data_IF_148935360402
#
_entry.id   IF_148935360402
#
_cell.length_a   1.000
_cell.length_b   1.000
_cell.length_c   1.000
_cell.angle_alpha   90.00
_cell.angle_beta   90.00
_cell.angle_gamma   90.00
#
_symmetry.space_group_name_H-M   'P 1'
#
loop_
_entity.id
_entity.type
_entity.pdbx_description
1 polymer ?
#
# COMPACT_ATOMS: atom_id res chain seq x y z
N UNK A 1 -1.67 8.71 14.86
CA UNK A 1 -0.25 8.43 15.47
C UNK A 1 -0.48 7.95 16.81
N UNK A 2 0.25 8.19 17.60
CA UNK A 2 0.47 7.89 19.21
C UNK A 2 -0.59 8.92 19.60
N UNK A 3 -0.59 9.86 19.42
CA UNK A 3 -1.21 10.59 20.26
C UNK A 3 -3.15 10.37 19.92
N UNK A 4 -3.05 10.05 18.90
CA UNK A 4 -4.37 9.77 18.04
C UNK A 4 -5.20 8.83 18.74
N UNK A 5 -4.09 7.81 18.80
CA UNK A 5 -4.44 6.18 19.74
C UNK A 5 -4.80 5.96 20.50
N UNK A 6 -4.03 7.16 21.82
CA UNK A 6 -4.30 7.89 23.13
C UNK A 6 -5.64 7.98 23.26
N UNK A 7 -6.25 9.24 22.71
CA UNK A 7 -7.11 9.97 22.38
C UNK A 7 -8.19 8.74 22.51
N UNK A 8 -8.23 8.07 21.02
CA UNK A 8 -9.00 7.15 20.74
C UNK A 8 -9.76 6.29 21.68
N UNK A 9 -11.25 6.14 21.50
CA UNK A 9 -12.80 5.22 22.49
C UNK A 9 -12.03 3.78 21.71
N UNK A 10 -12.33 3.21 22.52
CA UNK A 10 -12.45 1.61 22.25
C UNK A 10 -12.97 1.02 20.81
N UNK A 11 -14.35 1.23 20.26
CA UNK A 11 -14.40 1.48 19.47
C UNK A 11 -13.12 1.90 18.14
N UNK A 12 -13.05 3.11 17.98
CA UNK A 12 -11.50 3.70 16.94
C UNK A 12 -10.59 2.61 16.69
N UNK A 13 -10.50 2.64 18.39
CA UNK A 13 -9.18 1.35 18.30
C UNK A 13 -9.05 0.04 17.62
N UNK A 14 -10.32 -0.58 17.95
CA UNK A 14 -10.86 -2.16 17.46
C UNK A 14 -11.17 -1.93 15.86
N UNK A 15 -11.90 -0.42 15.35
CA UNK A 15 -11.74 -0.55 14.12
C UNK A 15 -10.41 -0.30 13.37
N UNK A 16 -9.39 0.37 13.76
CA UNK A 16 -8.02 0.71 13.22
C UNK A 16 -7.09 -0.67 13.63
N UNK A 17 -7.79 -1.06 14.54
CA UNK A 17 -6.31 -2.45 14.39
C UNK A 17 -7.08 -3.45 13.64
N UNK A 18 -8.46 -3.90 13.15
CA UNK A 18 -9.00 -4.68 12.32
C UNK A 18 -8.34 -4.06 11.06
N UNK A 19 -8.58 -2.98 10.83
CA UNK A 19 -8.13 -2.27 9.39
C UNK A 19 -6.87 -2.39 8.78
N UNK A 20 -5.97 -2.14 10.08
CA UNK A 20 -4.57 -2.31 9.83
C UNK A 20 -4.19 -3.90 10.54
N UNK A 21 -4.67 -4.98 10.46
CA UNK A 21 -4.46 -6.32 10.78
C UNK A 21 -3.98 -6.84 9.20
N UNK A 22 -2.99 -7.62 8.89
CA UNK A 22 -2.56 -8.23 7.39
C UNK A 22 -3.89 -9.02 6.70
N UNK A 23 -4.27 -10.13 7.73
CA UNK A 23 -5.59 -10.65 7.18
C UNK A 23 -6.56 -9.96 7.03
N UNK A 24 -6.94 -8.68 7.42
CA UNK A 24 -8.29 -8.40 7.01
C UNK A 24 -7.51 -7.18 5.56
N UNK A 25 -6.46 -6.28 5.98
CA UNK A 25 -6.09 -5.23 5.15
C UNK A 25 -5.58 -5.87 3.46
N UNK A 26 -4.76 -6.98 3.16
CA UNK A 26 -4.60 -7.19 2.22
C UNK A 26 -5.35 -7.78 1.51
N UNK A 27 -6.58 -8.73 1.86
CA UNK A 27 -7.29 -9.35 1.08
C UNK A 27 -8.79 -8.39 1.19
N UNK A 28 -9.26 -8.05 2.29
CA UNK A 28 -10.34 -7.04 2.01
C UNK A 28 -10.24 -6.09 1.18
N UNK A 29 -9.25 -5.27 1.66
CA UNK A 29 -8.71 -3.68 0.74
C UNK A 29 -8.06 -4.04 -0.66
N UNK A 30 -7.65 -5.61 -1.17
CA UNK A 30 -7.52 -5.72 -2.45
C UNK A 30 -8.75 -5.78 -3.28
N UNK A 31 -9.79 -6.38 -2.38
CA UNK A 31 -11.29 -6.99 -2.53
C UNK A 31 -11.99 -5.29 -3.24
N UNK A 32 -12.27 -4.62 -2.36
CA UNK A 32 -12.16 -3.27 -2.03
C UNK A 32 -11.86 -2.49 -3.37
N UNK A 33 -10.30 -2.25 -3.38
CA UNK A 33 -10.27 -1.56 -4.00
C UNK A 33 -10.04 -1.57 -5.90
N UNK A 34 -10.28 -3.19 -6.28
CA UNK A 34 -10.38 -3.65 -7.46
C UNK A 34 -11.21 -3.52 -7.84
N UNK A 35 -12.58 -3.83 -7.20
CA UNK A 35 -13.91 -4.82 -7.24
C UNK A 35 -14.85 -3.31 -7.46
N UNK A 36 -14.56 -2.60 -6.37
CA UNK A 36 -15.49 -1.37 -5.87
C UNK A 36 -14.71 0.27 -6.44
N UNK A 37 -13.48 0.32 -5.80
CA UNK A 37 -13.32 1.85 -6.04
C UNK A 37 -12.84 1.68 -7.35
N UNK A 38 -12.10 1.40 -8.45
CA UNK A 38 -11.69 1.27 -9.22
C UNK A 38 -12.92 1.56 -10.33
N UNK A 39 -14.43 1.05 -10.15
CA UNK A 39 -15.70 1.81 -10.48
C UNK A 39 -16.01 2.61 -10.42
N UNK A 40 -15.48 3.77 -9.23
CA UNK A 40 -15.51 4.95 -9.40
C UNK A 40 -14.68 5.80 -8.28
N UNK A 41 -13.25 5.97 -9.66
CA UNK A 41 -12.09 6.43 -8.82
C UNK A 41 -12.48 7.97 -8.49
N UNK A 42 -11.52 8.31 -7.59
CA UNK A 42 -11.43 9.77 -6.60
C UNK A 42 -11.48 10.88 -7.83
N UNK A 43 -11.24 11.04 -9.05
CA UNK A 43 -10.81 11.92 -10.48
C UNK A 43 -12.00 11.53 -11.11
N UNK A 44 -13.34 10.66 -10.64
CA UNK A 44 -14.44 10.68 -11.31
C UNK A 44 -15.21 11.67 -12.52
N UNK A 45 -14.97 12.72 -11.54
CA UNK A 45 -15.41 14.10 -11.83
C UNK A 45 -14.84 14.37 -13.08
N UNK A 46 -13.23 14.72 -13.44
CA UNK A 46 -12.79 14.60 -14.05
C UNK A 46 -12.57 13.78 -15.61
N UNK A 47 -12.59 12.65 -15.69
CA UNK A 47 -12.55 11.51 -16.43
C UNK A 47 -13.97 11.69 -16.84
N UNK A 48 -15.04 12.44 -16.56
CA UNK A 48 -16.41 12.34 -16.69
C UNK A 48 -17.38 11.09 -16.83
N UNK A 49 -18.77 10.89 -16.56
CA UNK A 49 -19.66 9.55 -16.15
C UNK A 49 -19.35 9.16 -17.26
N UNK A 50 -19.60 9.41 -18.59
CA UNK A 50 -19.71 8.87 -19.68
C UNK A 50 -18.44 7.62 -19.62
N UNK A 51 -17.29 8.30 -19.60
CA UNK A 51 -16.31 7.71 -19.82
C UNK A 51 -15.97 6.41 -18.86
N UNK A 52 -16.26 6.62 -17.67
CA UNK A 52 -16.19 5.78 -16.55
C UNK A 52 -17.20 4.52 -16.98
N UNK A 53 -18.91 5.44 -16.77
CA UNK A 53 -19.51 4.28 -17.03
C UNK A 53 -19.22 3.10 -18.56
N UNK A 54 -18.53 4.02 -19.35
CA UNK A 54 -18.36 3.17 -20.97
C UNK A 54 -17.24 1.90 -20.78
N UNK A 55 -16.17 2.19 -19.55
CA UNK A 55 -15.17 1.49 -18.88
C UNK A 55 -16.42 0.46 -18.51
N UNK A 56 -16.72 0.62 -17.22
CA UNK A 56 -17.59 -0.36 -16.70
C UNK A 56 -18.11 -1.65 -17.48
N UNK A 57 -19.17 -0.80 -18.56
CA UNK A 57 -19.50 -1.51 -19.53
C UNK A 57 -18.73 -2.50 -20.52
N UNK A 58 -17.60 -2.48 -20.74
CA UNK A 58 -16.09 -2.73 -21.36
C UNK A 58 -16.14 -3.93 -20.82
N UNK A 59 -15.65 -3.62 -19.26
CA UNK A 59 -15.41 -5.18 -17.98
C UNK A 59 -16.55 -5.90 -18.10
N UNK A 60 -17.86 -5.29 -18.24
CA UNK A 60 -19.09 -6.18 -18.11
C UNK A 60 -18.90 -7.55 -19.33
N UNK A 61 -19.09 -6.40 -20.51
CA UNK A 61 -18.44 -7.21 -22.09
C UNK A 61 -17.77 -7.94 -21.65
N UNK A 62 -16.25 -8.17 -21.40
CA UNK A 62 -15.44 -8.74 -21.72
C UNK A 62 -15.49 -10.08 -20.44
N UNK A 63 -15.94 -9.84 -19.01
CA UNK A 63 -16.34 -10.81 -18.54
C UNK A 63 -17.76 -11.74 -19.37
N UNK A 64 -18.53 -11.13 -19.82
CA UNK A 64 -19.72 -12.21 -20.98
C UNK A 64 -19.32 -12.77 -21.59
N UNK A 65 -17.89 -11.95 -22.61
CA UNK A 65 -16.91 -13.23 -23.27
C UNK A 65 -16.34 -14.30 -22.90
N UNK A 66 -15.74 -13.84 -21.45
CA UNK A 66 -14.93 -15.06 -20.96
C UNK A 66 -16.18 -16.34 -20.32
N UNK A 67 -17.50 -15.43 -19.48
CA UNK A 67 -18.65 -16.72 -19.15
C UNK A 67 -18.80 -17.20 -20.41
N UNK A 68 -18.96 -16.90 -21.86
CA UNK A 68 -19.34 -17.60 -23.13
C UNK A 68 -18.39 -18.71 -23.18
N UNK A 69 -17.04 -18.52 -23.59
CA UNK A 69 -16.08 -19.14 -23.28
C UNK A 69 -15.96 -20.51 -22.53
N UNK A 70 -15.85 -20.15 -21.21
CA UNK A 70 -15.72 -20.52 -20.13
C UNK A 70 -16.30 -20.90 -19.05
N UNK A 71 -17.94 -20.67 -18.87
CA UNK A 71 -18.78 -20.45 -18.08
C UNK A 71 -18.28 -20.02 -16.93
N UNK A 72 -19.43 -19.95 -16.13
CA UNK A 72 -19.11 -19.51 -14.78
C UNK A 72 -17.65 -19.81 -14.37
N UNK A 73 -16.51 -21.07 -14.02
CA UNK A 73 -15.78 -21.44 -13.94
C UNK A 73 -14.68 -20.63 -14.55
N UNK A 74 -14.85 -20.06 -15.92
CA UNK A 74 -13.42 -19.06 -16.12
C UNK A 74 -13.95 -17.81 -16.05
N UNK A 75 -15.30 -17.10 -15.19
CA UNK A 75 -15.69 -15.78 -14.21
C UNK A 75 -14.65 -16.26 -13.27
N UNK A 76 -15.23 -17.08 -12.67
CA UNK A 76 -14.32 -17.31 -11.39
C UNK A 76 -13.29 -17.34 -10.82
N UNK A 77 -12.40 -18.35 -12.16
CA UNK A 77 -10.93 -17.83 -12.01
C UNK A 77 -10.49 -16.71 -12.33
N UNK A 78 -10.89 -16.01 -13.51
CA UNK A 78 -10.14 -14.72 -13.46
C UNK A 78 -10.16 -13.98 -12.25
N UNK A 79 -11.88 -14.06 -11.78
CA UNK A 79 -11.72 -12.79 -10.40
C UNK A 79 -11.07 -13.03 -9.12
N UNK A 80 -10.60 -14.48 -9.47
CA UNK A 80 -9.41 -14.73 -8.25
C UNK A 80 -8.06 -14.80 -8.35
N UNK A 81 -7.75 -14.97 -9.76
CA UNK A 81 -6.45 -14.68 -10.03
C UNK A 81 -6.45 -12.75 -10.00
N UNK A 82 -7.33 -12.04 -10.10
CA UNK A 82 -7.03 -10.83 -10.17
C UNK A 82 -7.32 -10.32 -8.54
N UNK A 83 -8.08 -10.67 -7.76
CA UNK A 83 -7.95 -10.77 -6.35
C UNK A 83 -6.25 -10.79 -5.95
N UNK A 84 -5.87 -12.00 -5.83
CA UNK A 84 -4.34 -12.63 -5.45
C UNK A 84 -4.02 -12.02 -6.43
N UNK A 85 -3.63 -11.17 -7.30
CA UNK A 85 -2.57 -9.93 -8.02
C UNK A 85 -2.72 -8.78 -7.51
N UNK A 86 -4.31 -8.51 -6.75
CA UNK A 86 -4.56 -6.99 -5.93
C UNK A 86 -4.02 -7.84 -4.36
N UNK A 87 -4.43 -8.76 -3.91
CA UNK A 87 -3.59 -9.06 -2.42
C UNK A 87 -2.00 -8.88 -2.52
N UNK A 88 -1.13 -8.83 -3.79
CA UNK A 88 0.34 -9.33 -3.88
C UNK A 88 0.68 -7.74 -3.80
N UNK A 89 -0.43 -7.42 -4.87
CA UNK A 89 -0.10 -5.43 -5.03
C UNK A 89 0.07 -4.46 -3.77
N UNK A 90 -1.16 -4.88 -3.14
CA UNK A 90 -0.99 -4.34 -1.53
C UNK A 90 -0.21 -4.92 -0.26
N UNK A 91 0.25 -5.90 -0.82
CA UNK A 91 1.30 -6.64 0.26
C UNK A 91 2.71 -5.54 -0.06
N UNK A 92 2.63 -5.73 -1.23
CA UNK A 92 4.36 -4.57 -1.93
C UNK A 92 4.42 -3.62 -1.42
N UNK A 93 3.20 -2.81 -1.70
CA UNK A 93 3.18 -1.37 -1.20
C UNK A 93 3.24 -1.27 0.41
N UNK A 94 1.90 -2.20 0.94
CA UNK A 94 2.23 -2.44 2.34
C UNK A 94 3.97 -2.06 2.92
N UNK A 95 4.72 -3.29 2.54
CA UNK A 95 5.80 -3.47 2.67
C UNK A 95 7.37 -2.27 2.65
N UNK A 96 6.52 -1.56 1.09
CA UNK A 96 7.57 -0.33 0.87
C UNK A 96 7.17 0.99 1.38
N UNK A 97 6.31 1.23 2.21
CA UNK A 97 5.95 2.31 2.77
C UNK A 97 5.51 2.31 4.21
N UNK A 98 6.09 0.75 5.10
CA UNK A 98 5.56 0.78 6.35
C UNK A 98 6.98 0.16 7.31
N UNK A 99 8.30 0.71 7.34
CA UNK A 99 9.26 0.43 7.59
C UNK A 99 9.67 1.14 8.42
N UNK A 100 11.01 0.56 9.52
CA UNK A 100 11.77 1.29 10.22
C UNK A 100 12.65 2.72 9.52
N UNK A 101 12.64 3.61 10.13
CA UNK A 101 13.36 4.56 9.58
C UNK A 101 12.49 5.42 8.14
N UNK A 102 11.39 4.83 8.13
CA UNK A 102 10.37 5.83 6.99
C UNK A 102 10.26 7.07 7.86
N UNK A 103 10.18 8.13 6.63
CA UNK A 103 9.59 9.26 6.91
C UNK A 103 8.23 9.79 6.58
N UNK A 104 7.42 10.14 7.39
CA UNK A 104 5.94 11.22 7.18
C UNK A 104 6.04 12.15 7.63
N UNK A 105 5.30 13.16 7.03
CA UNK A 105 4.88 14.50 7.54
C UNK A 105 3.25 14.94 7.29
N UNK A 106 2.93 15.98 7.58
CA UNK A 106 2.01 16.73 7.24
C UNK A 106 1.56 17.71 6.56
N UNK A 107 0.30 17.57 5.03
CA UNK A 107 0.15 18.92 4.49
C UNK A 107 0.43 20.51 5.25
N UNK A 108 0.69 21.41 5.25
CA UNK A 108 1.20 21.95 4.03
C UNK A 108 3.04 21.68 3.79
N UNK A 109 3.35 21.25 4.89
CA UNK A 109 4.81 20.91 4.84
C UNK A 109 5.65 20.15 3.92
N UNK A 110 4.80 18.84 4.29
CA UNK A 110 5.29 17.41 3.39
C UNK A 110 5.90 17.80 1.60
N UNK A 111 6.88 17.77 1.70
CA UNK A 111 7.69 17.87 0.34
C UNK A 111 7.34 15.99 -0.50
N UNK A 112 7.06 16.29 -1.49
CA UNK A 112 6.31 14.73 -2.09
C UNK A 112 7.95 14.29 -2.83
N UNK A 113 9.14 15.01 -3.01
CA UNK A 113 10.13 14.48 -3.23
C UNK A 113 11.21 13.43 -2.17
N UNK A 114 10.92 14.25 -0.85
CA UNK A 114 11.43 13.37 0.67
C UNK A 114 10.81 12.72 0.45
N UNK A 115 9.02 12.59 0.63
CA UNK A 115 8.38 11.15 0.78
C UNK A 115 9.04 10.11 -0.20
N UNK A 116 8.79 10.30 -1.41
CA UNK A 116 9.07 9.07 -1.96
C UNK A 116 10.46 8.74 -1.94
N UNK A 117 11.56 9.46 -1.51
CA UNK A 117 13.03 8.65 -1.29
C UNK A 117 13.05 8.17 0.59
N UNK A 118 12.44 8.93 0.80
CA UNK A 118 12.97 8.77 2.67
C UNK A 118 11.82 8.10 3.16
N UNK A 119 10.79 8.79 2.29
CA UNK A 119 8.92 7.76 2.77
C UNK A 119 8.86 6.18 2.50
N UNK A 120 9.65 6.20 0.93
CA UNK A 120 9.39 4.85 0.47
C UNK A 120 10.96 4.03 0.54
N UNK A 121 10.86 2.67 0.28
CA UNK A 121 11.42 1.50 0.11
C UNK A 121 11.98 0.72 -0.85
N UNK A 122 13.05 0.32 -0.83
CA UNK A 122 12.92 -0.90 -1.72
C UNK A 122 13.18 -2.36 -1.45
N UNK A 123 12.72 -3.46 -2.15
CA UNK A 123 12.27 -4.37 -1.61
C UNK A 123 13.44 -5.49 -2.29
N UNK A 124 14.53 -5.97 -0.97
CA UNK A 124 15.54 -6.78 -1.37
C UNK A 124 14.92 -8.36 -0.96
N UNK A 125 14.37 -8.84 -2.06
CA UNK A 125 14.13 -10.02 -2.05
C UNK A 125 14.54 -10.94 -3.41
N UNK A 126 15.67 -10.34 -3.71
CA UNK A 126 16.71 -10.96 -4.69
C UNK A 126 15.95 -11.23 -6.26
N UNK A 127 16.57 -11.24 -7.16
CA UNK A 127 16.16 -11.09 -8.92
C UNK A 127 15.42 -11.86 -9.25
N UNK A 128 15.31 -12.85 -9.19
CA UNK A 128 14.31 -13.75 -9.11
C UNK A 128 12.09 -12.80 -9.02
N UNK A 129 12.21 -12.55 -7.63
CA UNK A 129 11.19 -12.14 -7.03
C UNK A 129 11.42 -10.37 -7.87
N UNK A 130 12.34 -9.99 -8.15
CA UNK A 130 12.05 -8.60 -9.12
C UNK A 130 11.41 -8.96 -10.37
N UNK A 131 11.81 -9.48 -11.03
CA UNK A 131 11.18 -10.03 -12.10
C UNK A 131 9.89 -10.38 -12.47
N UNK A 132 9.25 -11.18 -10.74
CA UNK A 132 7.87 -11.54 -11.17
C UNK A 132 7.22 -10.49 -10.89
N UNK A 133 7.67 -9.29 -10.18
CA UNK A 133 6.88 -8.20 -10.22
C UNK A 133 7.20 -7.20 -10.83
N UNK A 134 7.82 -7.55 -11.90
CA UNK A 134 8.19 -6.34 -13.02
C UNK A 134 9.13 -5.42 -12.42
N UNK A 135 9.76 -5.75 -11.62
CA UNK A 135 10.77 -4.28 -11.09
C UNK A 135 10.17 -3.54 -9.89
N UNK A 136 8.99 -3.68 -9.89
CA UNK A 136 7.80 -2.88 -8.77
C UNK A 136 8.84 -2.37 -6.90
N UNK A 137 9.83 -3.64 -6.99
CA UNK A 137 10.11 -3.53 -5.90
C UNK A 137 10.93 -2.53 -5.23
N UNK A 138 11.14 -1.60 -6.97
CA UNK A 138 12.14 -0.58 -6.19
C UNK A 138 11.19 0.77 -6.69
N UNK A 139 10.63 0.63 -5.22
CA UNK A 139 8.51 1.59 -5.65
C UNK A 139 8.90 3.13 -5.12
N UNK A 140 10.29 3.13 -4.36
CA UNK A 140 10.88 4.82 -3.84
C UNK A 140 11.53 5.50 -5.18
N UNK A 141 12.11 5.05 -6.26
CA UNK A 141 12.53 5.36 -7.68
C UNK A 141 11.17 5.77 -8.41
N UNK A 142 10.29 4.67 -8.37
CA UNK A 142 9.19 4.82 -9.16
C UNK A 142 8.40 6.02 -8.71
N UNK A 143 7.80 6.40 -7.65
CA UNK A 143 7.51 7.15 -6.96
C UNK A 143 8.31 8.66 -7.15
N UNK A 144 9.43 8.65 -7.53
CA UNK A 144 10.01 9.95 -7.67
C UNK A 144 10.27 9.89 -8.86
N UNK A 145 10.13 9.24 -9.89
CA UNK A 145 10.10 9.82 -11.71
C UNK A 145 9.11 8.11 -11.76
N UNK A 146 7.87 8.59 -11.95
CA UNK A 146 6.95 7.46 -12.71
C UNK A 146 7.01 7.17 -13.97
N UNK A 147 7.71 8.09 -14.66
CA UNK A 147 7.75 7.38 -15.88
C UNK A 147 8.62 6.19 -16.28
N UNK A 148 9.82 6.40 -15.38
CA UNK A 148 10.76 5.33 -15.77
C UNK A 148 9.83 3.74 -15.74
N UNK A 149 10.02 3.12 -16.92
CA UNK A 149 9.81 1.66 -17.17
C UNK A 149 10.44 0.74 -16.13
N UNK A 150 8.84 0.01 -15.58
CA UNK A 150 9.82 -1.04 -15.08
C UNK A 150 10.92 -1.49 -14.73
N UNK A 151 11.14 -2.67 -16.09
CA UNK A 151 12.44 -2.82 -17.09
C UNK A 151 13.74 -2.31 -16.75
N UNK A 152 13.26 -0.87 -16.26
CA UNK A 152 14.76 -0.02 -16.22
C UNK A 152 14.73 0.79 -14.34
N UNK A 153 14.01 0.32 -13.71
CA UNK A 153 14.02 1.08 -12.39
C UNK A 153 15.10 0.33 -11.96
N UNK A 154 15.32 -1.11 -12.21
CA UNK A 154 16.67 -1.84 -11.50
C UNK A 154 17.96 -1.13 -11.40
N UNK A 155 18.38 -0.80 -13.01
CA UNK A 155 19.17 0.14 -13.35
C UNK A 155 19.24 1.31 -12.92
N UNK A 156 17.97 2.50 -12.59
CA UNK A 156 18.22 3.43 -12.27
C UNK A 156 18.39 3.65 -10.34
N UNK A 157 17.59 2.22 -9.77
CA UNK A 157 18.13 2.09 -8.48
C UNK A 157 19.66 2.50 -8.29
N UNK A 158 20.67 1.40 -9.14
CA UNK A 158 21.52 1.14 -9.13
C UNK A 158 22.41 2.52 -9.56
N UNK A 159 22.40 3.10 -10.15
CA UNK A 159 22.70 4.28 -10.53
C UNK A 159 22.62 5.58 -9.54
N UNK A 160 21.90 5.73 -8.83
CA UNK A 160 21.30 6.49 -7.76
C UNK A 160 22.14 6.32 -6.74
N UNK A 161 21.98 4.79 -6.07
CA UNK A 161 22.57 4.52 -5.41
C UNK A 161 24.03 4.84 -4.93
N UNK A 162 24.74 5.54 -5.48
CA UNK A 162 25.84 6.00 -5.73
C UNK A 162 25.90 7.13 -4.85
N UNK A 163 25.36 7.75 -4.74
CA UNK A 163 24.83 8.81 -4.79
C UNK A 163 24.17 9.22 -3.72
N UNK A 164 22.89 8.41 -3.22
CA UNK A 164 22.24 8.55 -2.31
C UNK A 164 21.85 7.35 -1.57
N UNK A 165 21.92 7.29 -0.65
CA UNK A 165 21.20 6.36 1.10
C UNK A 165 19.62 6.28 0.37
N UNK A 166 19.62 4.53 -0.03
CA UNK A 166 18.34 4.49 -0.60
C UNK A 166 18.08 3.33 0.59
N UNK A 167 16.54 3.46 1.16
CA UNK A 167 16.59 2.23 2.03
C UNK A 167 16.42 0.82 1.07
N UNK A 168 17.29 -0.14 1.39
CA UNK A 168 16.22 -1.21 1.28
C UNK A 168 15.88 -2.34 2.70
N UNK A 169 14.96 -3.21 2.09
CA UNK A 169 14.09 -3.76 3.20
C UNK A 169 14.23 -5.13 2.99
N UNK A 170 14.88 -6.10 3.72
CA UNK A 170 15.48 -7.50 3.45
C UNK A 170 13.96 -8.60 3.63
N UNK A 171 13.77 -9.12 3.57
CA UNK A 171 12.26 -10.02 3.79
C UNK A 171 12.20 -10.30 5.14
N UNK A 172 13.21 -10.57 6.38
CA UNK A 172 12.76 -10.74 7.72
C UNK A 172 12.38 -9.12 8.08
N UNK A 173 12.63 -8.08 7.81
CA UNK A 173 12.16 -6.40 8.01
C UNK A 173 10.92 -6.28 7.45
N UNK A 174 10.48 -7.04 6.07
CA UNK A 174 9.50 -6.54 5.30
C UNK A 174 8.13 -7.40 6.74
N UNK A 175 8.72 -8.67 7.33
CA UNK A 175 7.83 -9.37 8.16
C UNK A 175 7.60 -8.24 9.49
N UNK A 176 8.73 -7.61 9.96
CA UNK A 176 8.72 -6.98 11.07
C UNK A 176 7.73 -5.83 10.85
N UNK A 177 7.67 -5.31 9.80
CA UNK A 177 6.86 -4.24 9.44
C UNK A 177 5.15 -4.28 9.83
N UNK A 178 4.95 -5.46 9.36
CA UNK A 178 3.31 -6.03 10.13
C UNK A 178 3.77 -5.36 11.66
N UNK A 179 4.24 -5.40 12.49
CA UNK A 179 3.85 -4.98 13.79
C UNK A 179 4.23 -3.77 14.08
N UNK A 180 4.37 -2.55 13.14
CA UNK A 180 4.33 -1.90 12.90
C UNK A 180 3.49 -0.71 12.62
N UNK A 181 2.57 0.19 13.24
CA UNK A 181 1.20 0.39 13.15
C UNK A 181 0.67 1.49 13.55
N UNK A 182 1.71 2.59 14.23
CA UNK A 182 1.27 3.78 14.91
C UNK A 182 2.43 4.70 14.37
N UNK A 183 2.37 5.90 13.97
CA UNK A 183 3.77 6.73 13.86
C UNK A 183 3.40 7.46 15.60
N UNK A 184 5.21 7.72 15.96
CA UNK A 184 5.12 8.31 17.00
C UNK A 184 5.54 9.39 16.52
N UNK A 185 5.05 10.63 17.37
CA UNK A 185 5.66 11.94 16.23
C UNK A 185 6.49 12.36 17.14
N UNK A 186 6.76 11.95 18.46
CA UNK A 186 8.11 12.75 19.28
C UNK A 186 9.25 12.11 19.03
N UNK A 187 9.25 10.54 18.18
CA UNK A 187 10.39 9.73 18.26
C UNK A 187 11.14 9.65 16.66
N UNK A 188 9.76 10.92 15.68
CA UNK A 188 9.50 10.15 14.38
C UNK A 188 9.96 8.99 13.65
N UNK A 189 9.27 7.91 14.39
CA UNK A 189 9.19 6.84 13.78
C UNK A 189 7.64 6.05 14.43
N UNK A 190 7.62 4.86 13.55
CA UNK A 190 6.70 4.18 13.38
C UNK A 190 6.98 2.80 14.37
N UNK A 191 5.91 2.54 15.39
CA UNK A 191 6.26 1.86 16.73
C UNK A 191 4.48 0.81 16.53
N UNK A 192 4.78 -0.20 17.21
CA UNK A 192 3.77 -1.35 17.24
C UNK A 192 2.46 -0.54 18.18
N UNK A 193 1.46 -1.25 18.24
CA UNK A 193 0.64 -0.49 18.99
C UNK A 193 1.15 -1.12 20.72
N UNK A 194 0.91 -0.03 21.54
CA UNK A 194 1.33 0.13 23.12
C UNK A 194 0.53 -1.59 23.57
N UNK A 195 0.97 -2.11 24.59
CA UNK A 195 0.53 -2.80 25.33
C UNK A 195 -0.48 -3.14 26.47
N UNK A 196 0.31 -1.82 27.00
CA UNK A 196 -0.56 -1.12 28.01
C UNK A 196 -1.92 0.06 28.20
N UNK A 197 -3.09 -0.05 28.53
CA UNK A 197 -3.97 1.18 28.31
C UNK A 197 -3.22 2.25 29.03
N UNK A 198 -2.29 3.42 28.88
CA UNK A 198 -2.31 4.14 30.09
C UNK A 198 -3.69 5.00 30.19
N UNK A 199 -3.32 4.40 31.96
CA UNK A 199 -4.71 4.90 32.31
C UNK A 199 -4.58 6.65 32.32
N UNK A 200 -5.54 7.29 31.95
CA UNK A 200 -5.56 8.40 31.82
C UNK A 200 -6.10 8.92 32.86
N UNK A 201 -5.16 9.04 34.37
CA UNK A 201 -5.79 9.78 35.71
C UNK A 201 -6.69 10.93 35.10
N UNK A 202 -7.77 10.53 35.40
CA UNK A 202 -8.98 11.55 35.70
C UNK A 202 -8.18 12.22 37.11
N UNK A 203 -7.90 13.33 36.80
CA UNK A 203 -7.74 14.29 37.83
C UNK A 203 -8.64 14.24 38.69
N UNK A 204 -9.02 14.06 40.09
CA UNK A 204 -10.39 14.57 40.38
C UNK A 204 -10.27 15.76 40.91
N UNK A 205 -10.88 16.73 40.50
CA UNK A 205 -10.74 18.43 41.30
C UNK A 205 -11.57 18.34 42.45
#
# INVERSE_FOLDING_TARGET
>A
TVKEWEEAGVWKRLYYRLYRHPAVLIPVGAAYVYFLVYRWPKNAAEVGAKAMLAHNAAILAYLGVVYWLAGWTGVFTLLFAIWVGGMLGVFLVYLQHNFEGTWWDRRPDLDPNRAAIQGGSCLDFGWVFDEAVANITKHDIHHLVASIPSYRLRGAHRELEKTHELRRISFPEALHAFTLKLWDEEAEQLVPFPKERRSVAVAAE
#
